data_IF_717123383836
#
_entry.id   IF_717123383836
#
_cell.length_a   1.000
_cell.length_b   1.000
_cell.length_c   1.000
_cell.angle_alpha   90.00
_cell.angle_beta   90.00
_cell.angle_gamma   90.00
#
_symmetry.space_group_name_H-M   'P 1'
#
loop_
_entity.id
_entity.type
_entity.pdbx_description
1 polymer ?
#
# COMPACT_ATOMS: atom_id res chain seq x y z
N UNK A 1 5.37 -15.30 -9.35
CA UNK A 1 6.74 -14.65 -9.86
C UNK A 1 6.67 -13.32 -9.13
N UNK A 2 5.34 -13.04 -8.49
CA UNK A 2 4.80 -11.81 -7.98
C UNK A 2 5.59 -11.67 -6.20
N UNK A 3 6.35 -10.52 -6.31
CA UNK A 3 7.12 -10.75 -4.51
C UNK A 3 5.78 -10.97 -3.47
N UNK A 4 4.77 -9.42 -3.32
CA UNK A 4 3.58 -9.69 -2.84
C UNK A 4 2.37 -9.25 -3.19
N UNK A 5 1.48 -9.71 -2.44
CA UNK A 5 0.13 -9.26 -3.09
C UNK A 5 -0.51 -7.82 -1.82
N UNK A 6 -1.24 -7.55 -2.54
CA UNK A 6 -2.13 -6.00 -2.08
C UNK A 6 -3.40 -6.34 -1.79
N UNK A 7 -4.19 -6.49 -0.76
CA UNK A 7 -5.25 -6.88 -0.36
C UNK A 7 -5.83 -5.50 -0.15
N UNK A 8 -6.82 -4.77 -0.48
CA UNK A 8 -7.38 -3.66 -0.47
C UNK A 8 -8.96 -3.55 0.37
N UNK A 9 -8.24 -3.54 1.41
CA UNK A 9 -9.74 -3.69 2.24
C UNK A 9 -10.36 -2.34 2.85
N UNK A 10 -9.78 -0.70 2.28
CA UNK A 10 -10.15 0.43 1.83
C UNK A 10 -11.59 0.52 0.74
N UNK A 11 -11.31 0.29 -0.44
CA UNK A 11 -12.20 -0.35 -1.83
C UNK A 11 -12.19 -1.08 -2.34
N UNK A 12 -11.60 -2.36 -1.80
CA UNK A 12 -11.90 -3.53 -2.37
C UNK A 12 -13.27 -4.26 -1.59
N UNK A 13 -13.49 -5.48 -2.02
CA UNK A 13 -15.02 -5.81 -1.72
C UNK A 13 -15.00 -6.67 -0.77
N UNK A 14 -13.62 -6.63 0.49
CA UNK A 14 -13.60 -7.28 1.35
C UNK A 14 -14.12 -7.29 2.82
N UNK A 15 -14.70 -8.24 3.18
CA UNK A 15 -15.05 -8.43 4.50
C UNK A 15 -13.81 -8.71 5.34
N UNK A 16 -13.54 -8.66 6.89
CA UNK A 16 -12.47 -8.96 7.43
C UNK A 16 -12.50 -10.30 7.42
N UNK A 17 -13.34 -11.26 7.38
CA UNK A 17 -13.12 -12.81 7.25
C UNK A 17 -12.02 -13.19 5.66
N UNK A 18 -12.76 -12.21 4.48
CA UNK A 18 -12.42 -12.50 3.31
C UNK A 18 -10.88 -12.05 3.33
N UNK A 19 -10.56 -11.20 4.05
CA UNK A 19 -9.05 -10.07 3.97
C UNK A 19 -8.14 -11.26 4.99
N UNK A 20 -9.15 -11.94 6.24
CA UNK A 20 -8.32 -12.55 7.07
C UNK A 20 -7.74 -14.12 6.14
N UNK A 21 -8.95 -14.44 5.63
CA UNK A 21 -8.61 -15.80 4.17
C UNK A 21 -7.52 -15.67 3.18
N UNK A 22 -7.95 -14.57 2.65
CA UNK A 22 -6.81 -14.02 2.01
C UNK A 22 -4.97 -14.07 2.24
N UNK A 23 -4.85 -12.93 3.66
CA UNK A 23 -3.35 -13.52 4.46
C UNK A 23 -2.86 -14.33 4.61
N UNK A 24 -4.16 -15.55 4.97
CA UNK A 24 -3.86 -16.88 5.65
C UNK A 24 -3.39 -17.66 3.53
N UNK A 25 -4.21 -17.29 2.94
CA UNK A 25 -3.53 -18.32 1.61
C UNK A 25 -2.55 -17.80 1.10
N UNK A 26 -2.31 -16.46 1.33
CA UNK A 26 -0.93 -15.77 0.56
C UNK A 26 0.17 -16.66 1.60
N UNK A 27 -0.05 -16.76 3.07
CA UNK A 27 0.98 -17.29 3.68
C UNK A 27 1.51 -18.31 3.44
N UNK A 28 0.57 -19.65 3.15
CA UNK A 28 0.42 -20.68 2.70
C UNK A 28 1.22 -20.93 1.11
N UNK A 29 1.34 -19.96 0.44
CA UNK A 29 1.59 -19.83 -1.02
C UNK A 29 3.25 -19.42 -0.97
N UNK A 30 3.83 -18.71 0.39
CA UNK A 30 4.87 -17.79 0.90
C UNK A 30 4.88 -16.43 -0.28
N UNK A 31 4.13 -16.07 0.00
CA UNK A 31 3.90 -14.63 -0.74
C UNK A 31 3.29 -13.90 0.17
N UNK A 32 4.63 -12.35 0.76
CA UNK A 32 4.29 -11.44 1.16
C UNK A 32 3.00 -10.56 1.24
N UNK A 33 2.24 -10.23 2.42
CA UNK A 33 0.73 -9.55 1.91
C UNK A 33 0.97 -8.48 2.82
N UNK A 34 0.50 -6.94 1.75
CA UNK A 34 0.16 -5.65 2.26
C UNK A 34 -1.21 -5.63 2.57
N UNK A 35 -2.08 -5.70 3.67
CA UNK A 35 -3.16 -5.07 3.95
C UNK A 35 -3.68 -3.61 4.15
N UNK A 36 -3.94 -2.83 2.71
CA UNK A 36 -5.04 -1.37 2.88
C UNK A 36 -5.71 -1.30 4.24
N UNK A 37 -5.65 -0.62 4.98
CA UNK A 37 -6.71 -0.62 5.86
C UNK A 37 -7.89 0.44 5.49
N UNK A 38 -9.13 0.36 6.10
CA UNK A 38 -9.96 1.38 5.64
C UNK A 38 -10.13 2.81 6.05
N UNK A 39 -9.17 2.55 7.02
CA UNK A 39 -9.29 3.85 8.30
C UNK A 39 -8.00 3.81 9.28
N UNK A 40 -7.68 5.33 9.92
CA UNK A 40 -6.66 4.86 10.83
C UNK A 40 -6.77 5.26 12.42
N UNK A 41 -8.37 4.91 12.93
CA UNK A 41 -8.34 4.47 14.20
C UNK A 41 -7.81 3.06 14.38
N UNK A 42 -7.72 3.58 15.55
CA UNK A 42 -7.26 2.36 16.87
C UNK A 42 -7.50 1.03 16.72
N UNK A 43 -8.67 0.76 16.76
CA UNK A 43 -9.67 -0.35 16.81
C UNK A 43 -9.10 -0.83 15.63
N UNK A 44 -9.44 -0.34 14.59
CA UNK A 44 -9.35 -0.49 12.94
C UNK A 44 -7.84 -1.06 12.26
N UNK A 45 -6.87 -0.44 13.04
CA UNK A 45 -5.66 -0.53 12.83
C UNK A 45 -5.05 -1.96 13.94
N UNK A 46 -5.80 -1.93 14.71
CA UNK A 46 -5.25 -3.32 16.01
C UNK A 46 -6.18 -3.96 15.17
N UNK A 47 -6.87 -4.62 14.75
CA UNK A 47 -7.66 -5.47 14.32
C UNK A 47 -7.08 -6.22 12.99
N UNK A 48 -6.30 -5.36 12.35
CA UNK A 48 -6.04 -5.43 10.85
C UNK A 48 -4.58 -6.04 10.96
N UNK A 49 -4.03 -5.47 11.81
CA UNK A 49 -2.57 -6.21 12.42
C UNK A 49 -2.39 -7.21 12.73
N UNK A 50 -3.56 -7.91 13.46
CA UNK A 50 -3.88 -8.98 14.15
C UNK A 50 -4.23 -10.56 12.93
N UNK A 51 -4.40 -9.72 11.82
CA UNK A 51 -4.23 -10.84 10.67
C UNK A 51 -3.07 -11.25 10.64
N UNK A 52 -1.86 -10.14 10.99
CA UNK A 52 -0.23 -10.64 10.96
C UNK A 52 0.07 -10.30 9.50
N UNK A 53 -0.34 -9.22 8.58
CA UNK A 53 0.15 -9.36 6.94
C UNK A 53 1.76 -8.55 7.57
N UNK A 54 2.64 -9.10 6.42
CA UNK A 54 4.16 -7.93 6.12
C UNK A 54 3.87 -6.57 6.49
N UNK A 55 2.70 -5.90 6.08
CA UNK A 55 3.03 -4.26 6.13
C UNK A 55 1.38 -3.88 6.24
N UNK A 56 1.10 -3.04 6.68
CA UNK A 56 -0.29 -2.83 6.57
C UNK A 56 0.03 -1.24 5.85
N UNK A 57 -0.98 -0.78 4.48
CA UNK A 57 -0.89 0.52 4.37
C UNK A 57 -2.19 1.19 4.87
N UNK A 58 -1.82 2.86 5.51
CA UNK A 58 -2.47 3.33 5.79
C UNK A 58 -2.96 4.65 5.02
N UNK A 59 -4.23 4.83 4.51
CA UNK A 59 -4.68 5.90 3.51
C UNK A 59 -4.85 7.07 4.06
N UNK A 60 -4.76 8.35 3.62
CA UNK A 60 -4.84 9.74 4.25
C UNK A 60 -4.41 9.95 5.19
N UNK A 61 -2.85 9.52 5.28
CA UNK A 61 -1.95 10.26 6.46
C UNK A 61 -1.47 11.45 5.91
N UNK A 62 -2.17 12.79 6.56
CA UNK A 62 -2.05 13.91 5.81
C UNK A 62 -1.26 14.92 6.78
N UNK A 63 -0.79 14.27 8.42
CA UNK A 63 -0.02 14.86 8.94
C UNK A 63 1.10 14.34 10.22
N UNK A 64 2.01 15.03 10.40
CA UNK A 64 2.42 14.01 11.35
C UNK A 64 1.73 13.13 12.87
N UNK A 65 0.76 14.10 12.88
CA UNK A 65 0.00 13.69 14.18
C UNK A 65 -0.84 12.73 13.54
N UNK A 66 -1.50 12.52 12.63
CA UNK A 66 -1.84 11.05 12.49
C UNK A 66 -0.85 9.93 12.11
N UNK A 67 0.11 10.39 11.52
CA UNK A 67 1.49 9.55 11.67
C UNK A 67 2.15 8.78 13.39
N UNK A 68 1.87 9.89 13.86
CA UNK A 68 2.02 9.31 15.37
C UNK A 68 1.16 8.58 15.54
N UNK A 69 -0.12 8.87 15.86
CA UNK A 69 -1.41 7.95 16.28
C UNK A 69 -1.24 6.85 15.86
N UNK A 70 -1.10 6.41 13.77
CA UNK A 70 -0.94 5.38 13.25
C UNK A 70 0.28 4.71 14.04
N UNK A 71 1.10 5.27 13.97
CA UNK A 71 3.05 4.14 14.81
C UNK A 71 1.82 3.77 16.10
N UNK A 72 1.65 4.92 17.09
CA UNK A 72 0.71 3.92 18.19
C UNK A 72 0.22 3.00 18.46
N UNK A 73 -0.72 3.08 17.39
CA UNK A 73 -1.97 1.97 17.50
C UNK A 73 -1.12 0.37 16.76
N UNK A 74 -0.19 0.70 16.47
CA UNK A 74 0.55 -0.52 15.65
C UNK A 74 1.99 -1.29 16.25
N UNK A 75 2.52 -0.37 16.69
CA UNK A 75 3.70 -0.61 17.99
C UNK A 75 3.68 -1.04 19.10
N UNK A 76 3.86 -1.97 19.51
CA UNK A 76 4.03 -2.41 21.18
C UNK A 76 5.08 -1.41 21.88
N UNK A 77 4.98 -1.09 23.21
CA UNK A 77 5.62 -0.17 24.04
C UNK A 77 7.11 -0.70 23.64
N UNK A 78 8.28 0.22 24.13
CA UNK A 78 7.82 1.38 24.19
C UNK A 78 7.80 2.41 23.18
N UNK A 79 7.76 2.26 21.97
CA UNK A 79 7.50 3.00 20.96
C UNK A 79 5.91 3.31 20.23
N UNK A 80 5.06 2.18 20.51
CA UNK A 80 3.44 2.65 20.69
C UNK A 80 2.61 2.45 21.85
N UNK A 81 1.54 2.01 21.40
CA UNK A 81 0.81 1.68 23.05
C UNK A 81 -0.59 0.37 22.36
N UNK A 82 -0.25 -0.96 20.78
CA UNK A 82 -0.59 -1.33 20.69
C UNK A 82 -0.64 -2.35 21.79
N UNK A 83 -2.29 -3.03 22.18
CA UNK A 83 -3.08 -3.95 22.63
C UNK A 83 -2.36 -5.24 22.03
N UNK A 84 -1.81 -6.03 23.15
CA UNK A 84 -0.92 -7.66 23.23
C UNK A 84 -2.26 -8.34 22.79
N UNK A 85 -2.26 -8.88 21.85
CA UNK A 85 -3.52 -9.90 21.68
C UNK A 85 -3.29 -10.84 19.79
N UNK A 86 -4.38 -10.89 19.28
CA UNK A 86 -4.33 -11.94 18.36
C UNK A 86 -4.64 -13.37 18.16
N UNK A 87 -4.63 -13.97 17.93
CA UNK A 87 -4.70 -15.35 18.19
C UNK A 87 -3.96 -15.53 17.09
N UNK A 88 -4.33 -15.20 16.15
CA UNK A 88 -3.24 -15.53 14.80
C UNK A 88 -1.96 -15.15 14.88
N UNK A 89 -1.44 -14.19 15.28
CA UNK A 89 -0.14 -13.62 15.28
C UNK A 89 0.77 -14.88 16.36
N UNK A 90 -0.55 -14.97 17.82
CA UNK A 90 0.04 -16.04 18.76
C UNK A 90 0.41 -17.57 17.81
N UNK A 91 -0.61 -18.31 17.32
CA UNK A 91 -0.25 -19.12 16.44
C UNK A 91 1.16 -19.66 15.83
N UNK A 92 0.92 -18.35 14.73
CA UNK A 92 1.67 -18.12 13.72
C UNK A 92 3.43 -18.35 14.46
N UNK A 93 3.51 -16.99 14.73
CA UNK A 93 4.82 -16.52 15.07
C UNK A 93 5.03 -16.85 16.75
N UNK A 94 4.23 -17.35 17.35
CA UNK A 94 4.54 -17.13 18.48
C UNK A 94 4.29 -16.16 19.79
N UNK A 95 3.92 -16.42 21.04
CA UNK A 95 3.75 -15.84 21.79
C UNK A 95 5.12 -14.37 22.26
N UNK A 96 6.50 -14.59 21.56
CA UNK A 96 7.04 -13.47 21.32
C UNK A 96 7.03 -12.83 19.81
N UNK A 97 6.11 -12.67 19.48
CA UNK A 97 5.42 -12.01 18.13
C UNK A 97 5.61 -10.55 18.11
N UNK A 98 5.40 -9.97 19.03
CA UNK A 98 5.25 -8.47 19.76
C UNK A 98 7.03 -7.84 19.53
N UNK A 99 7.95 -8.81 19.67
CA UNK A 99 9.33 -8.35 19.64
C UNK A 99 9.93 -8.84 18.06
N UNK A 100 9.04 -9.94 17.47
CA UNK A 100 10.06 -9.91 16.00
C UNK A 100 8.76 -9.75 14.89
N UNK A 101 7.96 -9.75 15.10
CA UNK A 101 6.48 -9.60 13.80
C UNK A 101 5.61 -8.54 13.91
N UNK A 102 6.23 -7.20 13.33
CA UNK A 102 5.44 -6.16 13.87
C UNK A 102 5.40 -6.00 12.06
N UNK A 103 3.98 -5.84 11.82
CA UNK A 103 3.68 -4.82 10.04
C UNK A 103 4.29 -3.99 9.70
N UNK A 104 5.32 -3.90 8.86
CA UNK A 104 5.81 -2.63 7.94
C UNK A 104 4.36 -1.49 7.73
N UNK A 105 4.71 -0.23 8.26
CA UNK A 105 3.65 1.31 8.57
C UNK A 105 4.42 1.35 6.99
N UNK A 106 3.08 1.61 6.19
CA UNK A 106 3.26 2.17 4.60
C UNK A 106 1.84 3.61 4.80
N UNK A 107 2.87 4.75 5.14
CA UNK A 107 2.13 5.74 4.92
C UNK A 107 1.20 6.15 3.59
N UNK A 108 0.35 6.16 3.15
CA UNK A 108 -0.25 6.87 2.16
C UNK A 108 -0.60 8.05 1.82
N UNK A 109 0.82 9.16 1.15
CA UNK A 109 0.51 10.12 0.96
C UNK A 109 -0.17 10.88 -0.36
N UNK A 110 -1.68 10.92 -0.35
CA UNK A 110 -2.31 11.15 -1.27
C UNK A 110 -3.48 11.96 -1.68
N UNK A 111 -3.20 13.15 -0.22
CA UNK A 111 -3.52 14.59 -0.56
C UNK A 111 -2.60 16.15 -1.23
N UNK A 112 -2.75 17.20 -1.45
CA UNK A 112 -1.95 18.04 -1.28
C UNK A 112 -1.70 18.36 0.12
N UNK A 113 -2.19 18.34 0.97
CA UNK A 113 -1.99 18.65 2.52
C UNK A 113 -1.08 17.71 3.21
N UNK A 114 -1.22 16.39 2.86
CA UNK A 114 0.02 15.27 2.97
C UNK A 114 1.38 15.19 2.75
N UNK A 115 1.24 15.66 0.92
CA UNK A 115 2.66 16.31 0.30
C UNK A 115 3.20 17.17 0.99
N UNK A 116 2.74 18.25 1.92
CA UNK A 116 3.02 19.35 2.34
C UNK A 116 3.83 18.82 3.43
N UNK A 117 3.16 17.61 3.97
CA UNK A 117 3.74 17.34 5.65
C UNK A 117 4.45 15.76 5.15
N UNK A 118 4.89 15.83 4.31
CA UNK A 118 5.55 14.35 3.60
C UNK A 118 7.18 14.23 4.58
N UNK A 119 7.55 14.97 4.39
CA UNK A 119 8.84 15.01 5.08
C UNK A 119 8.49 15.02 6.71
N UNK A 120 7.45 15.44 7.46
CA UNK A 120 7.18 15.40 8.74
C UNK A 120 6.97 14.00 9.11
N UNK A 121 6.15 13.46 8.24
CA UNK A 121 5.50 12.13 7.93
C UNK A 121 6.29 11.34 8.23
N UNK A 122 7.46 11.19 7.33
CA UNK A 122 8.80 10.69 6.98
C UNK A 122 9.87 10.47 8.05
N UNK A 123 9.62 11.64 9.11
CA UNK A 123 10.55 11.47 10.10
C UNK A 123 10.01 10.85 11.48
N UNK A 124 8.54 10.80 11.61
CA UNK A 124 8.07 10.01 12.53
C UNK A 124 8.86 8.56 12.53
N UNK A 125 8.92 8.24 14.00
CA UNK A 125 9.69 7.10 14.38
C UNK A 125 8.34 5.94 13.99
N UNK A 126 8.88 4.61 13.23
CA UNK A 126 8.10 3.45 13.38
C UNK A 126 7.05 3.93 12.16
N UNK A 127 7.12 4.58 11.61
CA UNK A 127 6.80 4.72 9.81
C UNK A 127 7.84 4.56 9.38
N UNK A 128 7.42 3.38 7.98
CA UNK A 128 8.36 2.14 7.96
C UNK A 128 8.72 2.99 6.32
N UNK A 129 7.62 3.28 5.19
CA UNK A 129 7.63 3.56 4.30
C UNK A 129 6.61 4.98 4.24
N UNK A 130 6.87 5.87 3.07
CA UNK A 130 5.49 6.41 2.00
C UNK A 130 5.54 5.89 0.91
N UNK A 131 4.13 6.12 0.55
CA UNK A 131 3.45 5.39 -0.38
C UNK A 131 2.30 6.31 -1.04
N UNK A 132 3.00 6.53 -2.42
CA UNK A 132 1.88 7.62 -3.41
C UNK A 132 0.94 7.12 -3.72
N UNK A 133 -0.08 7.93 -3.49
CA UNK A 133 -1.77 7.22 -3.79
C UNK A 133 -1.80 8.28 -4.83
N UNK A 134 -2.04 8.14 -6.36
CA UNK A 134 -2.13 8.82 -7.42
C UNK A 134 -3.80 9.76 -7.56
N UNK A 135 -4.55 8.82 -7.25
CA UNK A 135 -5.84 8.66 -7.98
C UNK A 135 -6.56 9.84 -6.84
N UNK A 136 -6.33 9.86 -5.51
CA UNK A 136 -6.73 10.60 -4.27
C UNK A 136 -6.10 12.21 -4.80
N UNK A 137 -4.95 11.96 -4.98
CA UNK A 137 -3.76 13.25 -5.10
C UNK A 137 -4.12 14.05 -5.96
N UNK A 138 -4.30 13.24 -7.38
CA UNK A 138 -5.50 13.90 -8.29
C UNK A 138 -6.59 14.97 -7.89
N UNK A 139 -7.75 14.09 -7.64
CA UNK A 139 -8.76 15.12 -6.26
C UNK A 139 -8.34 15.96 -5.95
N UNK A 140 -7.67 15.96 -4.95
CA UNK A 140 -6.94 16.82 -3.69
C UNK A 140 -6.43 18.45 -4.42
N UNK A 141 -5.87 17.79 -5.83
CA UNK A 141 -4.88 19.16 -6.53
C UNK A 141 -6.11 19.71 -7.57
N UNK A 142 -7.49 18.99 -7.48
CA UNK A 142 -8.34 19.39 -8.76
C UNK A 142 -8.04 18.95 -10.11
N UNK A 143 -7.12 18.08 -10.60
CA UNK A 143 -6.61 17.56 -11.75
C UNK A 143 -8.01 16.24 -12.12
N UNK A 144 -7.79 15.77 -13.52
CA UNK A 144 -8.64 15.02 -13.65
C UNK A 144 -8.22 13.85 -13.67
N UNK A 145 -9.13 13.06 -13.42
CA UNK A 145 -8.80 11.29 -13.34
C UNK A 145 -7.81 10.45 -13.95
N UNK A 146 -8.34 11.24 -15.19
CA UNK A 146 -7.80 10.25 -16.03
C UNK A 146 -5.83 10.79 -16.11
N UNK A 147 -6.11 11.90 -15.87
CA UNK A 147 -4.55 12.42 -16.11
C UNK A 147 -3.12 11.79 -15.89
N UNK A 148 -2.32 11.32 -17.12
CA UNK A 148 -1.46 10.63 -16.55
C UNK A 148 -0.10 10.91 -15.71
N UNK A 149 0.10 10.38 -14.46
CA UNK A 149 1.15 10.81 -13.99
C UNK A 149 2.84 11.02 -14.12
N UNK A 150 2.78 10.61 -15.38
CA UNK A 150 4.29 10.56 -16.22
C UNK A 150 4.19 11.38 -17.21
N UNK A 151 2.90 12.47 -17.18
CA UNK A 151 2.72 13.84 -18.16
C UNK A 151 2.26 14.40 -17.57
N UNK A 152 1.40 14.60 -16.09
CA UNK A 152 1.19 15.64 -15.39
C UNK A 152 2.30 16.30 -14.31
N UNK A 153 2.76 17.48 -14.63
CA UNK A 153 4.08 18.00 -13.89
C UNK A 153 3.32 18.27 -12.30
N UNK A 154 2.39 18.30 -11.87
CA UNK A 154 2.22 18.32 -10.30
C UNK A 154 2.43 17.25 -10.11
N UNK A 155 1.71 16.01 -10.31
CA UNK A 155 1.79 14.54 -9.95
C UNK A 155 3.59 14.05 -10.51
N UNK A 156 4.17 14.17 -11.06
CA UNK A 156 5.39 14.20 -11.16
C UNK A 156 6.47 14.62 -9.90
N UNK A 157 6.14 16.34 -10.06
CA UNK A 157 6.64 16.59 -8.86
C UNK A 157 6.42 16.32 -6.92
N UNK A 158 5.09 16.10 -7.06
CA UNK A 158 4.58 14.67 -6.04
C UNK A 158 5.32 13.29 -5.60
N UNK A 159 5.85 13.04 -6.94
CA UNK A 159 6.32 11.84 -6.89
C UNK A 159 7.93 12.57 -6.54
N UNK A 160 8.46 13.01 -6.84
CA UNK A 160 10.21 13.52 -6.55
C UNK A 160 10.06 13.63 -4.90
N UNK A 161 9.26 14.97 -4.42
CA UNK A 161 8.98 15.38 -3.25
C UNK A 161 8.89 14.18 -2.12
N UNK A 162 7.84 13.29 -2.16
CA UNK A 162 7.77 12.02 -1.43
C UNK A 162 8.90 11.07 -1.18
N UNK A 163 9.84 10.61 -2.73
CA UNK A 163 10.96 10.05 -2.75
C UNK A 163 11.80 10.55 -2.16
N UNK A 164 12.41 11.95 -2.14
CA UNK A 164 12.85 12.96 -1.33
C UNK A 164 12.77 12.94 0.73
N UNK A 165 11.39 13.13 0.62
CA UNK A 165 11.34 13.03 1.91
C UNK A 165 11.62 11.59 2.65
N UNK A 166 10.98 10.55 2.10
CA UNK A 166 11.49 9.11 2.15
C UNK A 166 13.26 8.98 2.52
N UNK A 167 13.51 9.20 1.33
CA UNK A 167 15.29 9.30 1.55
C UNK A 167 16.07 9.83 2.26
N UNK A 168 15.78 11.29 2.59
CA UNK A 168 15.94 12.16 3.86
C UNK A 168 15.77 11.28 5.34
N UNK A 169 15.14 10.47 5.29
CA UNK A 169 14.43 10.36 6.27
C UNK A 169 14.79 8.86 6.90
N UNK A 170 15.86 8.14 5.77
CA UNK A 170 16.50 7.30 5.53
C UNK A 170 15.29 5.61 4.91
N UNK A 171 14.29 6.24 4.67
CA UNK A 171 12.97 5.37 4.14
C UNK A 171 12.86 5.19 2.93
N UNK A 172 11.95 4.11 2.82
CA UNK A 172 11.82 3.57 0.96
C UNK A 172 9.93 4.63 0.23
N UNK A 173 10.10 4.34 -0.46
CA UNK A 173 8.72 5.09 -0.99
C UNK A 173 8.63 4.10 -2.11
N UNK A 174 7.33 3.78 -1.97
CA UNK A 174 6.16 3.10 -2.79
C UNK A 174 5.26 3.68 -3.65
N UNK A 175 4.75 2.92 -4.96
CA UNK A 175 3.92 3.80 -5.71
C UNK A 175 3.24 2.79 -6.87
N UNK A 176 2.55 3.22 -7.60
CA UNK A 176 1.20 2.19 -8.44
C UNK A 176 2.38 2.44 -9.91
N UNK A 177 2.77 1.54 -10.60
CA UNK A 177 3.00 1.62 -11.98
C UNK A 177 2.28 1.04 -12.80
N UNK A 178 1.68 1.77 -13.90
CA UNK A 178 0.73 0.61 -15.29
C UNK A 178 1.55 0.44 -15.97
N UNK A 179 2.34 1.14 -16.29
CA UNK A 179 3.35 0.73 -17.41
C UNK A 179 4.58 0.61 -16.95
N UNK A 180 5.63 0.32 -18.33
CA UNK A 180 7.06 -0.40 -17.91
C UNK A 180 7.31 1.15 -17.94
N UNK A 181 7.12 2.15 -18.49
CA UNK A 181 7.85 3.51 -18.41
C UNK A 181 7.46 4.23 -17.39
N UNK A 182 6.55 4.29 -16.57
CA UNK A 182 5.85 4.56 -15.20
C UNK A 182 7.03 4.19 -14.06
N UNK A 183 6.94 2.80 -14.44
CA UNK A 183 7.85 1.82 -13.61
C UNK A 183 9.45 2.44 -13.83
N UNK A 184 9.96 3.07 -15.19
CA UNK A 184 11.03 3.09 -15.21
C UNK A 184 11.30 4.43 -14.42
N UNK A 185 10.43 5.26 -14.75
CA UNK A 185 10.52 7.08 -13.92
C UNK A 185 10.31 6.73 -12.85
N UNK A 186 9.93 5.81 -12.24
CA UNK A 186 9.44 5.27 -10.27
C UNK A 186 10.81 4.80 -10.02
N UNK A 187 11.60 4.05 -10.88
CA UNK A 187 13.10 3.55 -10.18
C UNK A 187 13.92 4.50 -9.84
N UNK A 188 13.94 4.92 -11.40
CA UNK A 188 15.15 6.54 -11.78
C UNK A 188 14.93 7.65 -10.42
N UNK A 189 13.39 7.76 -9.41
CA UNK A 189 13.15 8.16 -8.11
C UNK A 189 13.27 7.40 -7.09
N UNK A 190 14.36 5.90 -7.18
CA UNK A 190 14.52 5.32 -5.95
C UNK A 190 13.39 4.63 -5.57
N UNK A 191 11.87 4.82 -6.28
CA UNK A 191 11.03 4.34 -5.68
C UNK A 191 11.38 2.05 -5.43
N UNK A 192 11.20 1.60 -4.87
CA UNK A 192 11.47 0.04 -4.11
C UNK A 192 10.19 -0.75 -4.26
N UNK A 193 8.81 0.02 -3.43
CA UNK A 193 8.13 -0.81 -3.48
C UNK A 193 7.03 -0.46 -5.02
N UNK A 194 6.97 -1.28 -5.66
CA UNK A 194 6.10 -1.00 -6.68
C UNK A 194 4.62 -2.13 -7.13
N UNK A 195 3.64 -1.41 -7.05
CA UNK A 195 2.29 -2.44 -7.23
C UNK A 195 1.92 -2.36 -8.99
N UNK A 196 2.35 -3.02 -9.19
CA UNK A 196 2.46 -3.27 -10.90
C UNK A 196 1.29 -3.90 -12.04
N UNK A 197 -0.11 -3.54 -10.79
CA UNK A 197 -1.19 -4.50 -11.39
C UNK A 197 -2.45 -4.68 -10.34
N UNK A 198 -3.70 -5.01 -10.80
CA UNK A 198 -4.67 -5.69 -10.29
C UNK A 198 -5.37 -7.09 -10.69
N UNK A 199 -5.95 -7.34 -10.43
CA UNK A 199 -6.96 -8.86 -10.70
C UNK A 199 -7.76 -8.63 -11.30
N UNK A 200 -8.64 -7.54 -11.70
CA UNK A 200 -9.45 -7.25 -12.49
C UNK A 200 -8.81 -6.17 -13.28
N UNK A 201 -7.44 -5.99 -13.59
CA UNK A 201 -6.87 -5.45 -15.08
C UNK A 201 -6.64 -6.64 -15.52
N UNK A 202 -6.48 -8.04 -15.15
CA UNK A 202 -5.24 -8.81 -15.74
C UNK A 202 -6.99 -9.67 -16.04
N UNK A 203 -7.86 -9.83 -15.12
CA UNK A 203 -8.67 -10.75 -15.98
C UNK A 203 -9.33 -9.47 -17.35
N UNK A 204 -9.40 -8.82 -16.94
CA UNK A 204 -10.09 -7.59 -18.39
C UNK A 204 -9.05 -7.79 -19.67
N UNK A 205 -8.06 -7.79 -19.59
CA UNK A 205 -6.73 -7.93 -20.77
C UNK A 205 -7.27 -9.06 -21.04
N UNK A 206 -6.83 -10.42 -20.30
CA UNK A 206 -7.01 -11.81 -20.83
C UNK A 206 -8.22 -12.45 -21.29
N UNK A 207 -8.87 -11.56 -20.99
CA UNK A 207 -10.50 -12.06 -21.48
C UNK A 207 -10.66 -11.25 -22.70
N UNK A 208 -10.13 -10.02 -22.87
CA UNK A 208 -10.39 -9.39 -24.41
C UNK A 208 -9.21 -9.91 -25.43
N UNK A 209 -8.19 -10.55 -25.13
CA UNK A 209 -6.91 -10.85 -25.78
C UNK A 209 -7.62 -12.81 -26.11
N UNK A 210 -8.01 -13.05 -25.22
CA UNK A 210 -8.54 -14.77 -25.96
C UNK A 210 -9.62 -14.74 -26.92
N UNK A 211 -10.91 -13.51 -26.60
CA UNK A 211 -12.28 -13.08 -27.26
C UNK A 211 -11.08 -12.55 -28.55
N UNK A 212 -10.18 -12.04 -28.81
CA UNK A 212 -10.04 -11.29 -30.10
C UNK A 212 -9.39 -12.54 -30.68
N UNK A 213 -8.61 -13.91 -30.04
CA UNK A 213 -8.16 -14.69 -30.57
C UNK A 213 -8.70 -15.84 -31.30
N UNK A 214 -10.55 -16.17 -30.60
CA UNK A 214 -11.71 -16.73 -31.16
C UNK A 214 -12.09 -16.55 -31.86
N UNK A 215 -12.45 -15.03 -31.87
CA UNK A 215 -13.15 -14.59 -33.08
C UNK A 215 -12.26 -14.44 -34.55
N UNK A 216 -11.22 -14.20 -34.81
CA UNK A 216 -9.87 -14.63 -35.55
C UNK A 216 -9.93 -15.95 -36.46
N UNK A 217 -10.08 -17.02 -35.61
CA UNK A 217 -10.14 -18.07 -35.84
C UNK A 217 -11.64 -18.50 -36.45
N UNK A 218 -12.42 -17.91 -35.99
CA UNK A 218 -13.74 -18.19 -36.91
C UNK A 218 -14.14 -17.63 -37.88
N UNK A 219 -13.18 -16.23 -38.32
CA UNK A 219 -13.23 -15.51 -39.56
C UNK A 219 -12.12 -16.62 -40.85
N UNK A 220 -10.87 -17.53 -40.16
CA UNK A 220 -10.41 -17.57 -41.15
C UNK A 220 -10.66 -19.20 -41.59
N UNK A 221 -11.65 -19.99 -41.00
CA UNK A 221 -12.33 -20.81 -40.97
C UNK A 221 -13.71 -21.23 -42.01
#
# INVERSE_FOLDING_TARGET
GWDFVWIDGQHGQFDYHELLNSVRTADLMGIETIVRVPGHDYGTLGLHADMGPAAIMVPMVNSAAIARSVVSALRFPPLGSRSFGGRRPCDVFGKGYHQTHEPCILAQIETAEGLANAGDIAAEPGVGMLFFGPADMKLSMGLPLEAPVDETPELQDAMVRIAEAAAKAGKLAGCICQTPDALKAARALDYRLIAGGADVLFIRQGTADRLADLRQALEES
#
